data_IF_116983717081
#
_entry.id   IF_116983717081
#
_cell.length_a   1.000
_cell.length_b   1.000
_cell.length_c   1.000
_cell.angle_alpha   90.00
_cell.angle_beta   90.00
_cell.angle_gamma   90.00
#
_symmetry.space_group_name_H-M   'P 1'
#
loop_
_entity.id
_entity.type
_entity.pdbx_description
1 polymer ?
#
# COMPACT_ATOMS: atom_id res chain seq x y z
N UNK A 1 -11.62 -12.21 -24.57
CA UNK A 1 -10.22 -11.60 -23.42
C UNK A 1 -10.94 -10.36 -22.91
N UNK A 2 -11.72 -10.37 -21.91
CA UNK A 2 -12.03 -8.92 -20.88
C UNK A 2 -10.50 -8.29 -20.40
N UNK A 3 -10.46 -6.57 -21.02
CA UNK A 3 -9.88 -5.86 -20.15
C UNK A 3 -9.85 -5.64 -18.61
N UNK A 4 -8.83 -6.42 -17.95
CA UNK A 4 -8.37 -5.98 -16.59
C UNK A 4 -9.26 -4.55 -16.29
N UNK A 5 -10.26 -4.59 -15.52
CA UNK A 5 -11.27 -3.50 -14.78
C UNK A 5 -9.94 -2.14 -14.65
N UNK A 6 -9.69 -2.55 -13.65
CA UNK A 6 -7.99 -2.26 -12.86
C UNK A 6 -7.43 -1.16 -13.58
N UNK A 7 -6.61 -1.68 -14.90
CA UNK A 7 -5.53 -0.95 -15.72
C UNK A 7 -6.39 0.05 -16.00
N UNK A 8 -7.46 -0.15 -16.79
CA UNK A 8 -8.32 1.12 -16.85
C UNK A 8 -8.21 2.37 -16.62
N UNK A 9 -8.61 2.55 -15.39
CA UNK A 9 -8.75 2.99 -14.45
C UNK A 9 -7.78 4.34 -14.00
N UNK A 10 -6.51 3.37 -13.85
CA UNK A 10 -5.40 3.78 -13.47
C UNK A 10 -4.40 4.18 -14.49
N UNK A 11 -5.08 3.83 -16.18
CA UNK A 11 -4.72 4.67 -17.39
C UNK A 11 -5.65 5.89 -17.72
N UNK A 12 -6.55 6.26 -17.05
CA UNK A 12 -8.10 6.97 -17.32
C UNK A 12 -7.13 8.47 -17.63
N UNK A 13 -7.59 9.33 -18.35
CA UNK A 13 -7.11 11.00 -18.34
C UNK A 13 -7.88 11.29 -17.19
N UNK A 14 -9.07 11.32 -16.35
CA UNK A 14 -9.03 11.71 -15.20
C UNK A 14 -8.18 11.53 -14.36
N UNK A 15 -7.52 10.35 -14.18
CA UNK A 15 -6.41 9.81 -13.19
C UNK A 15 -5.00 10.84 -13.61
N UNK A 16 -5.06 10.61 -14.98
CA UNK A 16 -3.57 11.69 -15.40
C UNK A 16 -3.28 12.69 -15.42
N UNK A 17 -4.89 13.07 -14.98
CA UNK A 17 -4.95 14.93 -14.78
C UNK A 17 -4.65 15.27 -13.26
N UNK A 18 -5.14 14.25 -12.66
CA UNK A 18 -4.91 14.75 -10.86
C UNK A 18 -3.60 14.56 -10.40
N UNK A 19 -2.84 13.25 -11.20
CA UNK A 19 -1.50 13.36 -11.08
C UNK A 19 -0.72 14.28 -11.38
N UNK A 20 -0.76 14.79 -12.19
CA UNK A 20 -0.37 15.73 -13.03
C UNK A 20 -0.66 17.43 -12.11
N UNK A 21 -1.72 17.75 -11.35
CA UNK A 21 -2.12 18.59 -10.39
C UNK A 21 -1.47 18.79 -9.58
N UNK A 22 -1.04 17.28 -8.76
CA UNK A 22 -0.38 17.16 -7.46
C UNK A 22 1.35 16.76 -8.20
N UNK A 23 1.93 17.09 -9.04
CA UNK A 23 3.00 17.05 -9.21
C UNK A 23 3.76 15.67 -9.22
N UNK A 24 2.55 14.68 -9.01
CA UNK A 24 2.85 12.95 -9.20
C UNK A 24 3.25 12.53 -10.72
N UNK A 25 4.90 11.78 -10.62
CA UNK A 25 4.59 10.87 -11.62
C UNK A 25 3.53 9.59 -11.87
N UNK A 26 3.26 9.63 -13.10
CA UNK A 26 2.84 8.02 -13.49
C UNK A 26 3.76 7.19 -13.67
N UNK A 27 3.77 5.92 -13.06
CA UNK A 27 5.00 4.91 -13.05
C UNK A 27 3.69 3.31 -13.59
N UNK A 28 3.82 2.61 -14.60
CA UNK A 28 3.28 1.73 -14.78
C UNK A 28 3.83 0.39 -15.72
N UNK A 29 4.01 -0.18 -15.51
CA UNK A 29 4.87 -1.76 -15.23
C UNK A 29 4.71 -1.44 -16.69
N UNK A 30 5.21 -2.39 -17.99
CA UNK A 30 4.91 -3.01 -18.97
C UNK A 30 4.52 -4.25 -18.65
N UNK A 31 3.29 -4.92 -20.09
CA UNK A 31 2.57 -6.01 -19.76
C UNK A 31 3.52 -7.41 -19.75
N UNK A 32 2.97 -7.69 -18.51
CA UNK A 32 3.78 -9.36 -17.71
C UNK A 32 5.10 -8.99 -17.20
N UNK A 33 5.43 -7.56 -16.76
CA UNK A 33 6.27 -7.49 -15.87
C UNK A 33 5.53 -7.22 -14.51
N UNK A 34 5.52 -8.07 -13.39
CA UNK A 34 5.13 -8.45 -12.44
C UNK A 34 5.74 -7.84 -10.74
N UNK A 35 6.95 -7.64 -11.20
CA UNK A 35 7.76 -7.52 -10.62
C UNK A 35 7.23 -5.97 -9.44
N UNK A 36 6.96 -5.12 -10.19
CA UNK A 36 6.64 -3.69 -9.06
C UNK A 36 5.35 -3.81 -8.82
N UNK A 37 4.60 -4.77 -8.93
CA UNK A 37 3.45 -5.57 -8.19
C UNK A 37 3.49 -6.38 -6.69
N UNK A 38 4.37 -6.73 -7.18
CA UNK A 38 4.38 -7.94 -6.44
C UNK A 38 4.46 -7.75 -4.60
N UNK A 39 5.27 -6.85 -4.34
CA UNK A 39 4.99 -6.18 -3.21
C UNK A 39 3.68 -5.79 -3.02
N UNK A 40 3.25 -5.27 -3.44
CA UNK A 40 1.40 -4.22 -3.44
C UNK A 40 0.42 -6.05 -3.23
N UNK A 41 0.59 -6.82 -4.13
CA UNK A 41 0.03 -8.17 -3.79
C UNK A 41 -0.02 -8.94 -2.51
N UNK A 42 1.45 -9.08 -2.22
CA UNK A 42 1.79 -9.42 -1.20
C UNK A 42 1.18 -8.74 0.37
N UNK A 43 1.30 -7.66 0.72
CA UNK A 43 0.17 -6.73 0.81
C UNK A 43 -1.18 -7.09 0.87
N UNK A 44 -1.79 -7.15 0.03
CA UNK A 44 -2.77 -7.67 -0.01
C UNK A 44 -3.81 -8.87 0.00
N UNK A 45 -2.50 -9.91 -0.07
CA UNK A 45 -2.95 -11.05 0.36
C UNK A 45 -2.98 -11.41 1.71
N UNK A 46 -1.62 -10.64 2.18
CA UNK A 46 -1.88 -10.45 4.07
C UNK A 46 -3.11 -9.98 4.75
N UNK A 47 -3.34 -8.63 4.13
CA UNK A 47 -4.32 -7.77 4.45
C UNK A 47 -6.04 -8.67 4.15
N UNK A 48 -5.82 -9.77 3.31
CA UNK A 48 -6.67 -10.22 2.75
C UNK A 48 -7.25 -11.71 3.95
N UNK A 49 -6.15 -12.24 4.21
CA UNK A 49 -6.03 -13.98 4.70
C UNK A 49 -6.49 -12.69 6.19
N UNK A 50 -5.64 -11.76 6.84
CA UNK A 50 -5.85 -11.54 8.48
C UNK A 50 -6.80 -10.61 8.78
N UNK A 51 -7.56 -10.37 7.61
CA UNK A 51 -9.24 -9.21 8.46
C UNK A 51 -9.72 -9.89 7.51
N UNK A 52 -9.90 -10.06 6.62
CA UNK A 52 -11.40 -10.17 5.52
C UNK A 52 -11.75 -11.57 5.99
N UNK A 53 -10.47 -12.97 5.77
CA UNK A 53 -10.90 -14.17 5.81
C UNK A 53 -10.91 -14.81 7.60
N UNK A 54 -10.20 -13.79 8.20
CA UNK A 54 -10.08 -14.37 9.54
C UNK A 54 -11.47 -13.64 10.69
N UNK A 55 -11.87 -12.37 10.21
CA UNK A 55 -12.22 -11.77 11.18
C UNK A 55 -13.66 -11.50 10.26
N UNK A 56 -14.35 -12.18 9.55
CA UNK A 56 -15.66 -12.51 8.95
C UNK A 56 -16.66 -13.09 9.82
N UNK A 57 -17.87 -13.36 9.95
CA UNK A 57 -19.11 -13.08 8.36
C UNK A 57 -19.07 -11.64 8.77
N UNK A 58 -18.60 -10.49 7.27
CA UNK A 58 -19.55 -8.98 7.49
C UNK A 58 -20.50 -9.40 6.83
N UNK A 59 -21.50 -8.40 7.63
CA UNK A 59 -23.09 -7.91 7.24
C UNK A 59 -23.05 -6.78 6.25
N UNK A 60 -22.19 -5.76 6.19
CA UNK A 60 -21.90 -4.38 5.26
C UNK A 60 -20.93 -4.10 5.30
N UNK A 61 -21.28 -2.63 4.63
CA UNK A 61 -19.72 -2.28 3.86
C UNK A 61 -19.37 -1.48 5.21
N UNK A 62 -20.12 -0.99 6.02
CA UNK A 62 -19.82 0.33 6.65
C UNK A 62 -18.97 -0.66 8.21
N UNK A 63 -18.63 -2.47 8.61
CA UNK A 63 -18.57 -2.98 9.20
C UNK A 63 -16.84 -3.10 9.09
N UNK A 64 -16.98 -2.93 7.41
CA UNK A 64 -15.80 -3.75 6.77
C UNK A 64 -14.99 -2.58 6.83
N UNK A 65 -15.46 -1.59 6.49
CA UNK A 65 -14.66 0.07 6.55
C UNK A 65 -13.77 0.32 7.47
N UNK A 66 -14.62 0.42 9.23
CA UNK A 66 -14.24 0.51 10.54
C UNK A 66 -13.24 -0.52 10.72
N UNK A 67 -12.76 -2.17 10.38
CA UNK A 67 -12.15 -3.30 10.60
C UNK A 67 -10.94 -3.25 9.87
N UNK A 68 -10.86 -2.15 8.28
CA UNK A 68 -10.18 -1.95 7.87
C UNK A 68 -8.84 -1.10 7.85
N UNK A 69 -9.85 0.37 8.60
CA UNK A 69 -9.34 1.22 9.37
C UNK A 69 -8.42 0.75 10.99
N UNK A 70 -9.00 0.13 11.77
CA UNK A 70 -8.36 -0.47 12.55
C UNK A 70 -6.93 -1.17 12.00
N UNK A 71 -6.96 -2.02 11.17
CA UNK A 71 -5.94 -2.91 10.55
C UNK A 71 -5.05 -2.32 10.00
N UNK A 72 -5.05 -0.88 9.42
CA UNK A 72 -4.31 0.15 8.96
C UNK A 72 -3.98 0.79 9.65
N UNK A 73 -4.53 0.84 11.26
CA UNK A 73 -3.44 1.67 11.56
C UNK A 73 -2.78 0.51 12.55
N UNK A 74 -2.93 -0.46 13.05
CA UNK A 74 -2.23 -1.68 13.59
C UNK A 74 -1.33 -1.72 12.53
N UNK A 75 -1.19 -1.91 11.50
CA UNK A 75 -0.48 -2.76 10.81
C UNK A 75 1.05 -1.52 10.30
N UNK A 76 0.61 -0.34 10.49
CA UNK A 76 1.51 0.74 10.88
C UNK A 76 2.29 0.97 11.82
N UNK A 77 1.48 0.98 12.71
CA UNK A 77 2.11 1.37 14.17
C UNK A 77 2.44 0.27 15.51
N UNK A 78 2.03 -0.87 15.12
CA UNK A 78 2.29 -1.58 15.92
C UNK A 78 2.82 -3.02 15.47
N UNK A 79 2.86 -3.38 14.06
CA UNK A 79 3.22 -4.38 13.65
C UNK A 79 4.27 -4.60 13.14
N UNK A 80 5.19 -5.53 13.78
CA UNK A 80 6.43 -5.53 13.66
C UNK A 80 6.95 -6.62 12.16
N UNK A 81 8.21 -6.26 11.32
CA UNK A 81 8.26 -6.95 10.56
C UNK A 81 9.70 -7.13 10.35
N UNK A 82 10.09 -8.49 10.02
CA UNK A 82 11.15 -8.91 10.08
C UNK A 82 12.31 -8.26 9.34
N UNK A 83 11.93 -7.63 8.17
CA UNK A 83 12.54 -7.16 7.07
C UNK A 83 12.61 -5.94 7.31
N UNK A 84 12.17 -5.23 8.43
CA UNK A 84 12.54 -4.12 8.93
C UNK A 84 13.01 -4.26 9.98
N UNK A 85 13.84 -5.05 10.54
CA UNK A 85 14.26 -5.23 11.76
C UNK A 85 13.58 -5.83 12.88
N UNK A 86 12.51 -5.67 12.73
CA UNK A 86 11.31 -5.97 13.94
C UNK A 86 10.78 -4.63 14.41
N UNK A 87 10.66 -3.53 13.04
CA UNK A 87 10.11 -2.20 13.41
C UNK A 87 8.40 -2.43 12.89
N UNK A 88 7.85 -1.35 13.61
CA UNK A 88 6.47 -1.37 12.63
C UNK A 88 7.06 -0.04 11.48
N UNK A 89 5.92 -0.04 10.20
CA UNK A 89 6.37 0.89 9.25
C UNK A 89 6.34 1.89 9.74
N UNK A 90 5.77 2.60 10.22
CA UNK A 90 5.86 3.94 10.84
C UNK A 90 7.21 4.45 11.65
N UNK A 91 7.83 3.60 12.48
CA UNK A 91 8.90 3.84 12.71
C UNK A 91 10.20 3.56 11.59
N UNK A 92 10.09 2.49 11.07
CA UNK A 92 11.08 2.36 9.73
C UNK A 92 11.38 3.24 8.97
N UNK A 93 9.89 4.03 8.55
CA UNK A 93 10.01 5.51 7.54
C UNK A 93 10.36 7.03 8.57
N UNK A 94 10.53 6.67 9.54
CA UNK A 94 10.63 8.02 10.53
C UNK A 94 12.16 7.61 10.42
N UNK A 95 12.88 6.19 10.59
CA UNK A 95 14.39 6.78 11.30
C UNK A 95 14.94 6.70 9.60
N UNK A 96 14.27 6.40 8.42
CA UNK A 96 14.61 6.29 7.48
C UNK A 96 14.74 8.11 7.16
N UNK A 97 14.06 9.04 6.96
CA UNK A 97 13.54 10.47 7.14
C UNK A 97 14.64 11.31 7.95
N UNK A 98 15.01 10.69 9.48
CA UNK A 98 15.73 11.34 10.09
C UNK A 98 16.86 11.34 9.65
N UNK A 99 17.74 10.01 9.03
CA UNK A 99 19.01 9.92 8.97
C UNK A 99 19.15 10.45 7.44
N UNK A 100 17.84 10.23 6.58
CA UNK A 100 18.22 11.39 4.94
C UNK A 100 18.49 13.07 5.32
N UNK A 101 17.69 13.41 6.43
CA UNK A 101 17.64 14.66 6.55
C UNK A 101 19.04 15.40 7.36
N UNK A 102 20.00 14.55 7.90
CA UNK A 102 21.48 14.18 8.41
C UNK A 102 22.06 14.38 7.17
N UNK A 103 22.58 15.72 6.85
CA UNK A 103 23.46 15.61 5.47
C UNK A 103 24.99 14.99 5.97
N UNK A 104 25.61 14.35 5.74
CA UNK A 104 26.91 13.77 5.69
C UNK A 104 27.62 14.88 6.50
N UNK A 105 27.99 15.23 7.51
CA UNK A 105 28.94 15.82 8.42
C UNK A 105 30.55 15.05 8.02
N UNK A 106 30.98 15.11 6.84
CA UNK A 106 32.44 14.61 7.13
C UNK A 106 32.96 15.55 5.79
#
# INVERSE_FOLDING_TARGET
MQRLVELAQYVSIRYSERLTDVGAAASVGTVADSYDNAMTEALNGSFKAELIEHHGPWRDADQVEHAVVQWVGWYNTERLHSALGYLPPEEFEAQHYRSQATPNAA
#
